data_IF_094442577098
#
_entry.id   IF_094442577098
#
_cell.length_a   1.000
_cell.length_b   1.000
_cell.length_c   1.000
_cell.angle_alpha   90.00
_cell.angle_beta   90.00
_cell.angle_gamma   90.00
#
_symmetry.space_group_name_H-M   'P 1'
#
loop_
_entity.id
_entity.type
_entity.pdbx_description
1 polymer ?
#
# COMPACT_ATOMS: atom_id res chain seq x y z
N UNK A 1 -23.25 76.88 11.98
CA UNK A 1 -24.61 77.46 12.76
C UNK A 1 -25.44 77.08 12.61
N UNK A 2 -26.63 76.83 12.51
CA UNK A 2 -27.66 75.82 12.46
C UNK A 2 -27.78 75.00 11.56
N UNK A 3 -28.24 73.55 12.44
CA UNK A 3 -29.36 72.72 12.53
C UNK A 3 -30.64 72.85 11.38
N UNK A 4 -30.86 71.72 11.00
CA UNK A 4 -32.38 70.77 11.61
C UNK A 4 -32.49 70.14 10.67
N UNK A 5 -33.20 68.55 11.30
CA UNK A 5 -32.69 67.44 10.58
C UNK A 5 -34.53 67.32 9.40
N UNK A 6 -34.45 66.47 8.71
CA UNK A 6 -35.21 65.91 8.67
C UNK A 6 -35.19 64.38 8.48
N UNK A 7 -36.15 63.34 9.42
CA UNK A 7 -36.00 61.75 9.11
C UNK A 7 -36.83 61.57 8.31
N UNK A 8 -36.78 60.34 7.53
CA UNK A 8 -37.67 59.14 7.37
C UNK A 8 -37.34 57.76 7.40
N UNK A 9 -38.01 56.98 8.63
CA UNK A 9 -37.68 55.86 8.56
C UNK A 9 -38.52 55.07 7.45
N UNK A 10 -37.99 54.22 7.27
CA UNK A 10 -38.60 53.41 6.35
C UNK A 10 -38.19 51.49 6.85
N UNK A 11 -39.07 50.88 7.74
CA UNK A 11 -39.08 49.73 8.24
C UNK A 11 -39.40 48.35 7.08
N UNK A 12 -38.66 47.85 6.34
CA UNK A 12 -38.78 46.72 5.55
C UNK A 12 -38.46 45.04 7.09
N UNK A 13 -39.04 44.34 7.30
CA UNK A 13 -39.08 43.50 7.91
C UNK A 13 -38.59 41.88 7.08
N UNK A 14 -37.10 41.80 6.81
CA UNK A 14 -36.51 40.64 6.55
C UNK A 14 -37.46 39.59 7.47
N UNK A 15 -38.36 38.72 6.33
CA UNK A 15 -38.61 37.12 7.18
C UNK A 15 -37.51 36.27 6.96
N UNK A 16 -37.41 35.84 8.09
CA UNK A 16 -36.30 34.59 8.27
C UNK A 16 -36.54 33.24 7.67
N UNK A 17 -35.74 33.03 6.67
CA UNK A 17 -35.76 31.09 6.44
C UNK A 17 -34.36 30.64 6.78
N UNK A 18 -34.00 30.46 7.76
CA UNK A 18 -32.48 30.30 8.04
C UNK A 18 -33.21 28.50 8.60
N UNK A 19 -32.97 28.18 6.54
CA UNK A 19 -33.21 26.69 6.64
C UNK A 19 -31.36 26.00 7.21
N UNK A 20 -31.23 26.20 8.63
CA UNK A 20 -30.05 25.49 8.32
C UNK A 20 -30.03 23.24 7.30
N UNK A 21 -28.99 23.68 7.00
CA UNK A 21 -28.41 22.21 6.11
C UNK A 21 -28.50 21.62 7.02
N UNK A 22 -28.87 20.27 7.07
CA UNK A 22 -28.69 18.83 7.95
C UNK A 22 -27.03 18.82 8.06
N UNK A 23 -27.08 19.01 9.75
CA UNK A 23 -25.55 18.49 10.25
C UNK A 23 -25.56 16.87 9.89
N UNK A 24 -24.72 16.49 8.93
CA UNK A 24 -24.27 15.44 8.86
C UNK A 24 -23.14 15.65 9.79
N UNK A 25 -24.22 14.64 10.94
CA UNK A 25 -22.86 14.15 11.98
C UNK A 25 -22.09 12.99 11.47
N UNK A 26 -21.03 13.85 10.34
CA UNK A 26 -20.24 12.63 10.08
C UNK A 26 -19.74 11.50 11.43
N UNK A 27 -20.14 10.17 11.50
CA UNK A 27 -19.88 9.41 12.71
C UNK A 27 -17.91 9.06 12.38
N UNK A 28 -17.59 9.84 13.15
CA UNK A 28 -16.20 9.74 13.04
C UNK A 28 -15.76 8.95 14.39
N UNK A 29 -15.78 8.00 14.75
CA UNK A 29 -16.44 6.90 15.32
C UNK A 29 -15.68 5.61 15.04
N UNK A 30 -14.17 5.96 14.63
CA UNK A 30 -13.42 4.52 14.45
C UNK A 30 -11.98 5.48 14.08
N UNK A 31 -10.90 5.64 15.21
CA UNK A 31 -10.03 6.07 14.47
C UNK A 31 -9.00 5.85 14.04
N UNK A 32 -8.94 5.99 12.47
CA UNK A 32 -8.25 5.53 11.74
C UNK A 32 -6.83 5.06 11.82
N UNK A 33 -6.66 3.78 11.30
CA UNK A 33 -5.62 3.27 11.96
C UNK A 33 -4.06 4.30 11.04
N UNK A 34 -3.39 4.31 12.07
CA UNK A 34 -2.47 5.28 11.54
C UNK A 34 -1.56 4.09 10.79
N UNK A 35 -1.62 4.72 8.62
CA UNK A 35 -1.04 4.11 7.84
C UNK A 35 0.55 4.35 8.36
N UNK A 36 1.43 3.65 7.31
CA UNK A 36 3.36 3.55 7.43
C UNK A 36 3.53 5.23 6.98
N UNK A 37 2.83 5.70 6.43
CA UNK A 37 3.08 7.18 6.00
C UNK A 37 3.15 8.52 6.95
N UNK A 38 2.05 7.86 7.73
CA UNK A 38 1.52 8.98 8.19
C UNK A 38 2.59 8.57 10.04
N UNK A 39 2.44 7.49 10.12
CA UNK A 39 3.48 7.23 11.26
C UNK A 39 4.66 7.61 11.31
N UNK A 40 5.30 7.47 9.90
CA UNK A 40 6.90 7.76 9.90
C UNK A 40 6.49 8.92 9.60
N UNK A 41 5.98 10.28 9.41
CA UNK A 41 5.98 11.73 8.98
C UNK A 41 5.77 12.29 10.21
N UNK A 42 5.74 11.59 11.61
CA UNK A 42 5.31 12.21 12.49
C UNK A 42 6.18 13.40 12.99
N UNK A 43 6.19 14.75 13.40
CA UNK A 43 6.51 15.26 13.68
C UNK A 43 7.14 15.80 15.32
N UNK A 44 8.03 16.34 15.82
CA UNK A 44 8.37 16.55 16.89
C UNK A 44 8.52 15.55 17.83
N UNK A 45 8.69 14.73 16.95
CA UNK A 45 8.89 12.79 17.71
C UNK A 45 10.02 12.25 17.23
N UNK A 46 10.82 11.14 18.18
CA UNK A 46 12.07 10.36 17.92
C UNK A 46 11.13 8.92 17.75
N UNK A 47 11.66 8.63 16.27
CA UNK A 47 10.99 7.53 15.63
C UNK A 47 12.21 6.26 15.98
N UNK A 48 11.92 5.16 16.57
CA UNK A 48 12.97 4.35 16.25
C UNK A 48 12.46 3.20 15.08
N UNK A 49 13.41 2.81 14.08
CA UNK A 49 13.09 1.98 13.16
C UNK A 49 14.22 0.60 13.45
N UNK A 50 13.40 -0.83 13.38
CA UNK A 50 13.72 -1.86 13.36
C UNK A 50 13.43 -2.51 12.15
N UNK A 51 14.02 -3.17 11.29
CA UNK A 51 14.30 -3.65 10.35
C UNK A 51 14.91 -5.31 10.38
N UNK A 52 13.78 -6.48 10.71
CA UNK A 52 13.76 -8.12 10.65
C UNK A 52 13.91 -7.91 9.15
N UNK A 53 15.13 -8.73 8.78
CA UNK A 53 15.06 -10.10 7.43
C UNK A 53 14.21 -11.23 7.52
N UNK A 54 13.04 -11.19 6.95
CA UNK A 54 12.15 -12.71 6.98
C UNK A 54 12.77 -13.35 5.87
N UNK A 55 13.43 -12.83 4.70
CA UNK A 55 14.22 -14.19 3.94
C UNK A 55 13.99 -13.13 2.52
N UNK A 56 14.24 -14.04 1.50
CA UNK A 56 14.58 -13.75 0.07
C UNK A 56 13.81 -14.38 -1.37
N UNK A 57 13.34 -13.37 -2.19
CA UNK A 57 13.04 -14.11 -3.41
C UNK A 57 13.47 -13.90 -4.46
N UNK A 58 14.21 -14.23 -5.13
CA UNK A 58 14.75 -13.81 -6.60
C UNK A 58 15.72 -12.47 -6.37
N UNK A 59 16.56 -12.00 -5.39
CA UNK A 59 16.75 -10.44 -5.21
C UNK A 59 16.05 -9.76 -5.12
N UNK A 60 14.51 -10.39 -4.06
CA UNK A 60 13.62 -9.36 -3.21
C UNK A 60 14.17 -9.54 -1.90
N UNK A 61 14.65 -8.65 -0.98
CA UNK A 61 14.64 -9.08 0.13
C UNK A 61 13.15 -8.89 1.07
N UNK A 62 12.57 -9.50 1.81
CA UNK A 62 11.31 -9.51 2.09
C UNK A 62 11.59 -9.37 4.07
N UNK A 63 11.40 -7.85 4.48
CA UNK A 63 11.47 -7.09 5.86
C UNK A 63 10.23 -6.88 6.39
N UNK A 64 10.51 -7.00 7.69
CA UNK A 64 9.60 -6.57 8.94
C UNK A 64 9.91 -5.11 9.13
N UNK A 65 9.85 -4.36 8.98
CA UNK A 65 9.89 -2.90 9.48
C UNK A 65 8.61 -2.16 10.78
N UNK A 66 9.15 -2.09 11.88
CA UNK A 66 8.75 -1.66 12.77
C UNK A 66 9.04 -0.22 12.95
N UNK A 67 8.26 0.40 13.28
CA UNK A 67 8.56 1.89 13.67
C UNK A 67 7.59 1.99 15.26
N UNK A 68 8.74 2.70 16.29
CA UNK A 68 8.33 3.04 17.55
C UNK A 68 8.80 4.44 17.92
N UNK A 69 7.89 4.87 18.18
CA UNK A 69 7.61 6.27 19.10
C UNK A 69 8.20 6.10 20.47
N UNK A 70 9.33 6.85 20.69
CA UNK A 70 9.67 6.67 21.94
C UNK A 70 9.05 7.58 22.91
N UNK A 71 8.28 8.58 22.26
CA UNK A 71 7.82 9.03 23.63
C UNK A 71 6.57 8.47 24.22
N UNK A 72 5.50 7.57 23.60
CA UNK A 72 4.46 7.34 23.60
C UNK A 72 4.43 5.80 23.55
N UNK A 73 5.57 4.90 22.88
CA UNK A 73 5.59 3.74 23.19
C UNK A 73 4.80 2.76 22.15
N UNK A 74 4.32 4.00 21.26
CA UNK A 74 3.46 3.27 19.85
C UNK A 74 3.88 2.84 18.90
N UNK A 75 3.51 1.73 18.93
CA UNK A 75 4.39 1.09 17.35
C UNK A 75 3.47 0.74 16.28
N UNK A 76 4.31 0.51 14.93
CA UNK A 76 3.43 -0.06 13.97
C UNK A 76 4.53 -0.73 13.04
N UNK A 77 4.05 -1.87 12.62
CA UNK A 77 4.79 -2.68 11.48
C UNK A 77 4.18 -3.05 10.45
N UNK A 78 5.08 -3.04 9.37
CA UNK A 78 4.71 -3.28 7.92
C UNK A 78 5.42 -4.32 7.11
N UNK A 79 5.20 -4.75 6.02
CA UNK A 79 6.30 -5.62 5.66
C UNK A 79 7.08 -4.87 4.01
N UNK A 80 8.26 -4.96 4.51
CA UNK A 80 9.27 -4.03 3.11
C UNK A 80 9.50 -5.34 2.01
N UNK A 81 9.19 -4.56 0.81
CA UNK A 81 9.90 -4.96 0.28
C UNK A 81 11.23 -4.45 -0.58
N UNK A 82 12.54 -5.15 -0.46
CA UNK A 82 13.74 -4.03 -0.53
C UNK A 82 14.34 -4.62 -1.73
N UNK A 83 14.13 -3.97 -2.73
CA UNK A 83 15.28 -4.49 -4.34
C UNK A 83 16.52 -4.08 -4.16
N UNK A 84 17.94 -4.40 -4.14
CA UNK A 84 18.75 -3.76 -4.23
C UNK A 84 19.69 -3.75 -5.48
N UNK A 85 20.08 -2.74 -5.93
CA UNK A 85 20.78 -2.47 -7.37
C UNK A 85 22.02 -1.84 -7.33
N UNK A 86 23.10 -2.46 -8.16
CA UNK A 86 24.38 -2.23 -8.02
C UNK A 86 24.59 -1.93 -9.63
N UNK A 87 25.72 -0.75 -10.06
CA UNK A 87 26.39 -0.55 -10.94
C UNK A 87 27.26 -0.21 -11.09
N UNK A 88 28.36 -0.33 -11.49
CA UNK A 88 29.44 0.36 -11.51
C UNK A 88 30.04 1.62 -10.92
N UNK A 89 28.88 2.68 -10.96
CA UNK A 89 29.13 3.66 -10.79
C UNK A 89 27.68 3.90 -9.65
N UNK A 90 26.74 3.50 -9.16
CA UNK A 90 25.86 3.57 -8.53
C UNK A 90 25.31 2.48 -7.85
N UNK A 91 25.30 2.47 -6.31
CA UNK A 91 24.60 1.41 -5.54
C UNK A 91 22.81 2.19 -5.16
N UNK A 92 21.95 1.24 -5.01
CA UNK A 92 20.86 1.62 -4.75
C UNK A 92 20.17 0.80 -3.93
N UNK A 93 19.47 1.10 -2.83
CA UNK A 93 18.55 0.51 -1.75
C UNK A 93 17.37 1.06 -2.02
N UNK A 94 16.24 0.47 -2.52
CA UNK A 94 14.92 1.16 -2.38
C UNK A 94 13.78 0.19 -1.93
N UNK A 95 13.26 0.31 -0.99
CA UNK A 95 11.98 -0.26 -0.08
C UNK A 95 10.56 0.26 -0.85
N UNK A 96 9.67 -0.70 -0.75
CA UNK A 96 8.54 -0.97 -1.43
C UNK A 96 7.55 -1.68 -0.61
N UNK A 97 6.77 -0.20 0.38
CA UNK A 97 6.36 -1.19 1.82
C UNK A 97 4.31 -1.30 1.21
N UNK A 98 4.39 -2.61 1.99
CA UNK A 98 2.81 -3.08 1.70
C UNK A 98 2.33 -3.30 3.26
N UNK A 99 1.51 -2.79 3.57
CA UNK A 99 0.45 -2.01 5.39
C UNK A 99 -0.09 -3.98 4.95
N UNK A 100 -0.52 -3.82 6.19
CA UNK A 100 -1.35 -5.91 6.80
C UNK A 100 -2.12 -5.97 6.05
N UNK A 101 -2.93 -5.02 6.10
CA UNK A 101 -4.41 -5.64 4.86
C UNK A 101 -3.84 -5.66 3.20
N UNK A 102 -2.93 -4.70 2.88
CA UNK A 102 -3.12 -4.66 1.43
C UNK A 102 -2.12 -6.04 1.19
N UNK A 103 -1.00 -6.61 1.76
CA UNK A 103 -0.60 -7.56 2.33
C UNK A 103 -1.54 -8.95 1.96
N UNK A 104 -2.29 -9.19 3.00
CA UNK A 104 -3.53 -10.20 3.25
C UNK A 104 -3.93 -10.50 1.76
N UNK A 105 -4.40 -8.84 1.04
CA UNK A 105 -5.09 -9.32 -0.32
C UNK A 105 -4.03 -9.66 -1.47
N UNK A 106 -2.81 -9.18 -1.31
CA UNK A 106 -1.89 -9.51 -1.95
C UNK A 106 -1.37 -10.81 -2.39
N UNK A 107 -1.46 -11.61 -0.85
CA UNK A 107 -1.20 -13.02 -0.71
C UNK A 107 -2.62 -13.40 -1.46
N UNK A 108 -3.72 -13.39 -1.44
CA UNK A 108 -4.82 -13.95 -1.71
C UNK A 108 -5.27 -13.42 -3.21
N UNK A 109 -4.24 -12.71 -3.59
CA UNK A 109 -4.40 -12.49 -5.28
C UNK A 109 -3.15 -13.64 -5.80
N UNK A 110 -2.24 -13.80 -4.99
CA UNK A 110 -1.79 -14.45 -5.32
C UNK A 110 -1.90 -16.17 -6.04
N UNK A 111 -2.59 -16.84 -4.15
CA UNK A 111 -3.31 -17.69 -4.25
C UNK A 111 -4.05 -18.12 -5.10
N UNK A 112 -5.00 -17.37 -5.56
CA UNK A 112 -6.04 -16.91 -6.95
C UNK A 112 -5.19 -17.19 -7.93
N UNK A 113 -4.16 -16.51 -8.37
CA UNK A 113 -3.28 -16.73 -9.20
C UNK A 113 -2.72 -17.96 -9.65
N UNK A 114 -2.44 -19.13 -8.50
CA UNK A 114 -1.80 -20.48 -8.47
C UNK A 114 -2.85 -21.28 -8.62
N UNK A 115 -4.11 -21.36 -8.11
CA UNK A 115 -5.12 -21.59 -8.56
C UNK A 115 -5.51 -21.75 -10.21
N UNK A 116 -5.78 -20.78 -10.57
CA UNK A 116 -6.11 -20.44 -12.16
C UNK A 116 -4.94 -20.72 -13.19
N UNK A 117 -4.35 -21.06 -12.70
CA UNK A 117 -2.65 -21.25 -13.64
C UNK A 117 -2.53 -22.95 -13.34
N UNK A 118 -3.28 -23.38 -12.76
CA UNK A 118 -3.57 -25.05 -12.38
C UNK A 118 -4.04 -25.66 -14.08
N UNK A 119 -4.14 -25.30 -14.48
CA UNK A 119 -4.91 -25.68 -15.99
C UNK A 119 -4.41 -24.61 -17.07
N UNK A 120 -4.16 -25.56 -18.23
CA UNK A 120 -4.13 -24.99 -19.46
C UNK A 120 -5.42 -24.56 -20.40
N UNK A 121 -5.20 -23.40 -20.36
CA UNK A 121 -5.83 -22.44 -21.96
C UNK A 121 -5.83 -22.73 -22.94
N UNK A 122 -7.00 -23.10 -23.82
CA UNK A 122 -6.52 -23.60 -25.23
C UNK A 122 -5.85 -22.22 -25.83
N UNK A 123 -6.18 -21.04 -25.66
CA UNK A 123 -5.97 -19.44 -26.10
C UNK A 123 -4.85 -19.15 -25.27
N UNK A 124 -4.53 -17.76 -25.75
CA UNK A 124 -2.88 -17.05 -24.79
C UNK A 124 -3.87 -16.20 -23.63
N UNK A 125 -3.77 -16.67 -22.82
CA UNK A 125 -4.68 -15.94 -21.52
C UNK A 125 -3.53 -15.41 -20.55
N UNK A 126 -4.12 -13.93 -20.10
CA UNK A 126 -2.87 -13.73 -18.77
C UNK A 126 -4.00 -12.87 -17.87
N UNK A 127 -3.18 -13.24 -17.00
CA UNK A 127 -3.72 -13.03 -15.27
C UNK A 127 -3.09 -11.56 -14.77
N UNK A 128 -3.43 -10.56 -14.23
CA UNK A 128 -2.88 -9.44 -13.65
C UNK A 128 -3.67 -9.22 -12.56
N UNK A 129 -2.63 -8.72 -11.08
CA UNK A 129 -3.38 -7.94 -10.28
C UNK A 129 -2.31 -7.08 -10.01
N UNK A 130 -2.73 -6.03 -9.13
CA UNK A 130 -1.74 -4.47 -8.92
C UNK A 130 -2.09 -3.97 -7.47
N UNK A 131 -1.13 -3.70 -6.76
CA UNK A 131 -1.86 -3.35 -5.17
C UNK A 131 -1.66 -1.52 -5.41
N UNK A 132 -2.39 -1.45 -3.97
CA UNK A 132 -2.67 0.51 -3.94
C UNK A 132 -0.75 1.26 -4.37
N UNK A 133 -0.15 0.38 -3.89
CA UNK A 133 1.17 0.93 -3.76
C UNK A 133 2.48 0.22 -5.28
N UNK A 134 1.66 -0.03 -6.56
CA UNK A 134 1.78 -0.27 -7.77
C UNK A 134 2.54 -1.54 -8.12
N UNK A 135 2.72 -2.55 -6.77
CA UNK A 135 3.31 -3.62 -7.12
C UNK A 135 2.49 -4.44 -7.89
N UNK A 136 2.99 -5.06 -9.33
CA UNK A 136 2.36 -5.59 -9.84
C UNK A 136 2.89 -7.24 -10.12
N UNK A 137 1.78 -8.37 -9.87
CA UNK A 137 2.56 -9.19 -10.21
C UNK A 137 1.36 -10.34 -11.33
N UNK A 138 1.52 -11.37 -11.78
CA UNK A 138 0.76 -11.73 -13.14
C UNK A 138 1.84 -13.02 -13.80
N UNK A 139 0.06 -13.50 -14.68
CA UNK A 139 0.98 -15.08 -14.92
C UNK A 139 0.83 -14.69 -16.86
N UNK A 140 1.16 -15.09 -17.61
CA UNK A 140 1.24 -15.24 -18.78
C UNK A 140 1.46 -16.69 -19.66
N UNK A 141 0.24 -17.34 -20.10
CA UNK A 141 0.02 -18.26 -20.77
C UNK A 141 1.06 -18.70 -22.11
N UNK A 142 2.01 -19.28 -22.05
CA UNK A 142 2.69 -19.32 -23.81
C UNK A 142 2.06 -20.35 -24.19
N UNK A 143 1.39 -20.09 -25.29
CA UNK A 143 0.53 -21.61 -26.44
C UNK A 143 1.76 -22.18 -27.03
N UNK A 144 3.05 -21.47 -27.22
CA UNK A 144 3.85 -22.42 -28.10
C UNK A 144 4.21 -23.10 -27.42
N UNK A 145 5.34 -23.18 -25.89
CA UNK A 145 5.71 -23.77 -24.70
C UNK A 145 4.60 -24.45 -24.05
N UNK A 146 3.44 -24.25 -24.42
CA UNK A 146 2.34 -24.65 -23.20
C UNK A 146 2.50 -24.59 -21.70
N UNK A 147 3.19 -23.31 -21.25
CA UNK A 147 3.63 -23.37 -20.32
C UNK A 147 2.91 -22.36 -19.63
N UNK A 148 2.61 -22.20 -18.36
CA UNK A 148 2.88 -20.57 -17.80
C UNK A 148 4.16 -20.00 -16.88
N UNK A 149 4.35 -18.68 -17.04
CA UNK A 149 5.29 -17.87 -16.97
C UNK A 149 4.77 -16.78 -15.91
N UNK A 150 5.23 -16.66 -14.82
CA UNK A 150 4.92 -15.71 -13.51
C UNK A 150 5.79 -14.65 -13.92
N UNK A 151 5.11 -13.36 -13.14
CA UNK A 151 6.19 -12.40 -12.88
C UNK A 151 5.59 -11.77 -11.88
N UNK A 152 6.74 -10.91 -11.25
CA UNK A 152 6.45 -10.07 -10.27
C UNK A 152 7.47 -8.39 -10.90
N UNK A 153 6.37 -6.95 -10.64
CA UNK A 153 7.21 -5.96 -10.58
C UNK A 153 7.13 -5.00 -9.61
N UNK A 154 8.19 -4.77 -9.33
CA UNK A 154 8.46 -3.49 -7.81
C UNK A 154 8.38 -2.78 -8.85
N UNK A 155 7.68 -0.99 -7.98
CA UNK A 155 7.70 0.09 -8.74
C UNK A 155 9.26 0.50 -8.12
N UNK A 156 10.54 0.71 -9.32
CA UNK A 156 11.79 1.16 -9.56
C UNK A 156 11.47 2.32 -10.16
N UNK A 157 12.60 3.74 -9.46
CA UNK A 157 12.47 4.92 -9.79
C UNK A 157 12.69 5.16 -11.10
N UNK A 158 14.13 4.27 -11.19
CA UNK A 158 15.44 4.41 -12.44
C UNK A 158 15.58 3.63 -13.64
N UNK A 159 15.05 2.03 -13.69
CA UNK A 159 15.53 1.47 -14.82
C UNK A 159 14.46 0.58 -15.38
N UNK A 160 14.60 0.53 -16.45
CA UNK A 160 13.47 -0.29 -16.91
C UNK A 160 12.55 -1.72 -16.37
N UNK A 161 11.57 -1.63 -16.26
CA UNK A 161 10.64 -2.75 -15.71
C UNK A 161 10.54 -4.12 -16.38
N UNK A 162 11.80 -4.50 -16.17
CA UNK A 162 11.93 -6.14 -16.46
C UNK A 162 11.52 -6.74 -15.35
N UNK A 163 9.97 -7.36 -15.64
CA UNK A 163 9.18 -8.52 -14.32
C UNK A 163 9.96 -9.16 -14.03
N UNK A 164 10.31 -9.43 -13.02
CA UNK A 164 10.93 -10.31 -12.46
C UNK A 164 10.40 -11.70 -12.44
N UNK A 165 10.72 -12.92 -13.22
CA UNK A 165 9.99 -13.55 -13.99
C UNK A 165 10.32 -14.89 -13.20
N UNK A 166 9.47 -16.19 -13.02
CA UNK A 166 9.50 -17.27 -11.98
C UNK A 166 8.44 -18.36 -12.33
N UNK A 167 9.12 -19.55 -11.76
CA UNK A 167 7.93 -20.96 -12.34
C UNK A 167 6.94 -21.27 -11.38
N UNK A 168 6.10 -21.79 -11.48
CA UNK A 168 5.19 -21.98 -10.66
C UNK A 168 5.31 -22.83 -9.07
N UNK A 169 6.49 -23.45 -9.05
CA UNK A 169 6.92 -23.90 -7.57
C UNK A 169 7.32 -22.85 -7.35
N UNK A 170 8.29 -21.71 -7.50
CA UNK A 170 8.56 -20.76 -7.14
C UNK A 170 6.96 -19.64 -6.53
N UNK A 171 6.35 -19.47 -7.47
CA UNK A 171 5.58 -18.92 -6.66
C UNK A 171 4.68 -19.37 -5.55
N UNK A 172 4.42 -20.33 -5.57
CA UNK A 172 4.03 -21.28 -4.14
C UNK A 172 5.40 -20.99 -2.83
N UNK A 173 6.44 -20.57 -3.11
CA UNK A 173 7.38 -20.86 -2.59
C UNK A 173 7.76 -19.48 -2.01
N UNK A 174 7.06 -18.25 -3.24
CA UNK A 174 7.18 -17.10 -2.47
C UNK A 174 5.75 -16.94 -1.47
N UNK A 175 4.63 -17.57 -1.75
CA UNK A 175 3.52 -17.59 -1.35
C UNK A 175 3.47 -17.94 0.16
N UNK A 176 4.27 -19.09 0.43
CA UNK A 176 4.88 -19.27 1.59
C UNK A 176 5.35 -18.24 2.51
N UNK A 177 6.50 -18.14 1.86
CA UNK A 177 7.12 -16.57 2.45
C UNK A 177 6.52 -15.93 3.13
N UNK A 178 5.77 -15.03 2.11
CA UNK A 178 4.50 -14.21 2.17
C UNK A 178 3.70 -14.31 3.45
N UNK A 179 2.90 -15.35 3.39
CA UNK A 179 2.39 -16.01 4.61
C UNK A 179 3.10 -16.00 6.16
N UNK A 180 4.35 -16.48 6.34
CA UNK A 180 5.24 -17.15 7.26
C UNK A 180 5.03 -15.40 7.49
N UNK A 181 5.99 -14.51 6.65
CA UNK A 181 6.05 -12.88 6.85
C UNK A 181 4.84 -11.97 7.43
N UNK A 182 3.97 -12.39 7.39
CA UNK A 182 2.53 -11.62 7.87
C UNK A 182 2.22 -12.51 9.00
N UNK A 183 2.30 -13.35 9.69
CA UNK A 183 2.59 -14.06 10.64
C UNK A 183 3.54 -13.23 11.53
N UNK A 184 4.64 -12.97 11.21
CA UNK A 184 5.83 -11.87 11.73
C UNK A 184 4.77 -10.81 12.04
N UNK A 185 4.52 -10.03 11.68
CA UNK A 185 3.49 -8.76 11.74
C UNK A 185 2.46 -8.71 12.01
N UNK A 186 1.70 -9.77 13.36
CA UNK A 186 0.94 -9.90 13.95
C UNK A 186 1.25 -10.40 15.37
N UNK A 187 2.41 -10.68 15.74
CA UNK A 187 3.05 -10.73 17.18
C UNK A 187 3.57 -9.56 17.44
N UNK A 188 2.76 -8.48 18.15
CA UNK A 188 2.87 -7.14 18.74
C UNK A 188 3.50 -7.93 20.35
#
# INVERSE_FOLDING_TARGET
MKRLLFTIFLLITISLFNAQPPIIKETLNNPLKPTYQNFNNRKQTLLEKEIIILGEFKGLTIEKITLKDTSNQSSLSVLGLMTFSETFDQISKKTTILEKEDLSKFIDALEKLEKNTSTKPENETKFKYLTSTNIEVGSVYNQTLKNWEHYLKIPQSTFNQTGMGFKTIELRDFIKLLKKAEQHLQKQ
#
